data_IF_664437817854
#
_entry.id   IF_664437817854
#
_cell.length_a   1.000
_cell.length_b   1.000
_cell.length_c   1.000
_cell.angle_alpha   90.00
_cell.angle_beta   90.00
_cell.angle_gamma   90.00
#
_symmetry.space_group_name_H-M   'P 1'
#
loop_
_entity.id
_entity.type
_entity.pdbx_description
1 polymer ?
#
# COMPACT_ATOMS: atom_id res chain seq x y z
N UNK A 1 -36.05 -81.67 -17.10
CA UNK A 1 -36.46 -80.15 -16.18
C UNK A 1 -35.34 -79.44 -15.75
N UNK A 2 -35.17 -78.18 -16.74
CA UNK A 2 -34.07 -76.96 -16.69
C UNK A 2 -35.00 -75.86 -17.04
N UNK A 3 -35.28 -75.13 -16.02
CA UNK A 3 -35.39 -73.62 -15.33
C UNK A 3 -34.73 -73.01 -14.38
N UNK A 4 -34.07 -72.10 -14.40
CA UNK A 4 -33.76 -71.20 -13.16
C UNK A 4 -32.74 -69.99 -14.11
N UNK A 5 -33.16 -69.21 -14.55
CA UNK A 5 -33.77 -67.70 -14.02
C UNK A 5 -32.90 -66.79 -13.03
N UNK A 6 -32.34 -65.79 -13.99
CA UNK A 6 -31.31 -65.19 -13.08
C UNK A 6 -31.65 -64.30 -11.96
N UNK A 7 -31.10 -63.59 -11.39
CA UNK A 7 -30.97 -62.38 -10.45
C UNK A 7 -29.22 -61.30 -10.93
N UNK A 8 -29.96 -60.51 -11.31
CA UNK A 8 -28.95 -59.36 -11.41
C UNK A 8 -28.49 -58.95 -9.86
N UNK A 9 -27.31 -58.61 -9.73
CA UNK A 9 -27.45 -58.01 -8.29
C UNK A 9 -26.77 -56.38 -8.60
N UNK A 10 -27.58 -55.44 -8.93
CA UNK A 10 -27.53 -53.93 -8.58
C UNK A 10 -26.25 -53.91 -7.54
N UNK A 11 -25.10 -53.70 -7.59
CA UNK A 11 -24.07 -52.93 -6.75
C UNK A 11 -24.24 -51.42 -6.75
N UNK A 12 -24.67 -50.69 -6.04
CA UNK A 12 -24.68 -49.25 -6.26
C UNK A 12 -23.64 -49.09 -4.71
N UNK A 13 -22.12 -49.01 -5.39
CA UNK A 13 -21.27 -48.08 -4.58
C UNK A 13 -21.43 -46.40 -4.56
N UNK A 14 -21.68 -46.23 -3.46
CA UNK A 14 -21.18 -44.79 -2.96
C UNK A 14 -20.17 -44.20 -3.02
N UNK A 15 -20.07 -43.78 -3.81
CA UNK A 15 -18.47 -43.17 -3.63
C UNK A 15 -19.38 -41.55 -2.90
N UNK A 16 -18.69 -41.74 -1.80
CA UNK A 16 -18.52 -40.34 -0.51
C UNK A 16 -17.33 -39.80 -1.02
N UNK A 17 -17.24 -38.68 -1.66
CA UNK A 17 -16.43 -37.73 -1.98
C UNK A 17 -16.11 -37.12 -0.85
N UNK A 18 -14.73 -37.72 -0.24
CA UNK A 18 -13.95 -36.28 1.30
C UNK A 18 -13.67 -35.09 0.12
N UNK A 19 -14.78 -34.21 -0.41
CA UNK A 19 -14.24 -33.21 -0.76
C UNK A 19 -13.55 -32.71 0.20
N UNK A 20 -12.05 -31.68 0.48
CA UNK A 20 -11.81 -30.97 1.46
C UNK A 20 -12.66 -29.70 1.51
N UNK A 21 -13.13 -28.99 2.52
CA UNK A 21 -13.83 -27.89 2.29
C UNK A 21 -13.30 -26.71 1.85
N UNK A 22 -13.68 -26.00 0.60
CA UNK A 22 -12.80 -24.41 0.09
C UNK A 22 -11.87 -24.26 1.63
N UNK A 23 -11.03 -23.74 1.01
CA UNK A 23 -10.59 -23.18 2.16
C UNK A 23 -10.54 -21.87 1.58
N UNK A 24 -11.58 -20.66 2.20
CA UNK A 24 -11.69 -19.26 1.92
C UNK A 24 -10.17 -18.49 1.80
N UNK A 25 -9.55 -18.33 1.05
CA UNK A 25 -8.58 -17.74 0.09
C UNK A 25 -8.83 -16.00 0.97
N UNK A 26 -7.90 -15.34 1.81
CA UNK A 26 -7.85 -13.94 1.86
C UNK A 26 -6.95 -13.23 0.28
N UNK A 27 -7.51 -12.31 0.83
CA UNK A 27 -7.60 -11.32 -0.36
C UNK A 27 -5.69 -11.42 -0.83
N UNK A 28 -5.01 -11.58 -1.84
CA UNK A 28 -3.98 -11.81 -2.42
C UNK A 28 -3.09 -12.76 -1.74
N UNK A 29 -3.37 -14.00 -1.45
CA UNK A 29 -2.75 -14.88 -0.45
C UNK A 29 -2.01 -15.03 0.42
N UNK A 30 -2.43 -13.83 1.22
CA UNK A 30 -1.52 -13.25 2.51
C UNK A 30 -2.60 -13.62 3.73
N UNK A 31 -3.46 -14.80 3.90
CA UNK A 31 -3.76 -15.44 4.43
C UNK A 31 -3.25 -16.93 4.94
N UNK A 32 -1.93 -16.67 5.30
CA UNK A 32 -1.46 -18.51 5.46
C UNK A 32 -1.97 -18.51 7.47
N UNK A 33 -2.76 -19.17 7.35
CA UNK A 33 -3.15 -19.49 8.73
C UNK A 33 -1.67 -19.72 10.26
N UNK A 34 -0.55 -19.58 9.32
CA UNK A 34 0.40 -19.71 10.40
C UNK A 34 0.86 -17.93 10.62
N UNK A 35 0.19 -17.21 10.49
CA UNK A 35 0.56 -15.96 10.51
C UNK A 35 0.24 -15.40 11.37
N UNK A 36 -1.12 -15.68 11.95
CA UNK A 36 -2.14 -15.18 12.88
C UNK A 36 -1.18 -15.42 14.66
N UNK A 37 -0.03 -16.14 14.57
CA UNK A 37 1.10 -16.69 15.59
C UNK A 37 2.18 -15.57 15.51
N UNK A 38 1.96 -14.55 15.11
CA UNK A 38 3.20 -13.41 14.85
C UNK A 38 3.07 -12.25 15.70
N UNK A 39 3.87 -11.60 16.83
CA UNK A 39 3.68 -10.89 17.48
C UNK A 39 4.01 -9.45 16.95
N UNK A 40 3.37 -9.18 16.10
CA UNK A 40 3.17 -7.71 15.79
C UNK A 40 2.55 -6.48 16.29
N UNK A 41 3.14 -5.61 16.47
CA UNK A 41 2.33 -4.06 17.20
C UNK A 41 1.06 -4.15 16.87
N UNK A 42 0.22 -3.43 17.26
CA UNK A 42 -1.43 -3.31 16.95
C UNK A 42 -1.26 -1.88 17.11
N UNK A 43 -1.18 -1.15 16.31
CA UNK A 43 -2.12 0.33 16.28
C UNK A 43 -3.54 0.22 17.49
N UNK A 44 -3.11 1.20 18.25
CA UNK A 44 -4.57 1.11 19.63
C UNK A 44 -4.57 2.54 19.69
N UNK A 45 -6.18 2.94 20.09
CA UNK A 45 -6.27 4.16 20.65
C UNK A 45 -5.65 4.55 21.86
N UNK A 46 -4.97 5.88 21.93
CA UNK A 46 -3.81 6.21 22.32
C UNK A 46 -2.39 6.87 21.99
N UNK A 47 -2.11 5.97 21.19
CA UNK A 47 -0.59 6.01 19.83
C UNK A 47 -0.83 7.33 19.32
N UNK A 48 -0.02 8.27 19.17
CA UNK A 48 0.15 9.68 19.20
C UNK A 48 1.50 9.22 17.63
N UNK A 49 0.95 9.96 16.66
CA UNK A 49 1.94 10.82 15.82
C UNK A 49 3.48 11.21 16.03
N UNK A 50 4.35 10.61 16.08
CA UNK A 50 5.87 11.72 16.18
C UNK A 50 6.83 11.67 15.19
N UNK A 51 7.44 13.18 14.62
CA UNK A 51 7.54 13.58 13.70
C UNK A 51 8.93 13.85 13.97
N UNK A 52 9.87 13.66 13.37
CA UNK A 52 10.54 13.55 11.90
C UNK A 52 9.87 11.43 12.15
N UNK A 53 10.02 11.16 13.27
CA UNK A 53 9.93 9.51 12.91
C UNK A 53 8.77 8.70 12.06
N UNK A 54 7.95 9.26 12.05
CA UNK A 54 6.51 8.75 11.52
C UNK A 54 6.29 8.75 9.85
N UNK A 55 7.77 9.53 9.11
CA UNK A 55 7.45 9.50 8.17
C UNK A 55 8.38 8.39 7.44
N UNK A 56 9.11 7.67 8.38
CA UNK A 56 10.03 6.53 7.97
C UNK A 56 9.18 5.40 8.13
N UNK A 57 9.68 4.15 8.49
CA UNK A 57 9.37 3.03 8.22
C UNK A 57 8.80 2.25 9.77
N UNK A 58 8.23 1.48 9.76
CA UNK A 58 7.52 0.77 11.60
C UNK A 58 7.76 -0.65 11.37
N UNK A 59 8.74 -1.23 11.41
CA UNK A 59 9.38 -2.34 11.80
C UNK A 59 8.60 -3.32 12.45
N UNK A 60 8.12 -2.59 13.59
CA UNK A 60 6.70 -3.48 14.49
C UNK A 60 5.80 -3.68 14.04
N UNK A 61 5.28 -3.06 13.15
CA UNK A 61 4.08 -3.24 12.50
C UNK A 61 4.42 -4.04 11.14
N UNK A 62 3.22 -4.49 10.51
CA UNK A 62 3.15 -5.62 9.76
C UNK A 62 3.38 -5.03 8.80
N UNK A 63 2.27 -3.80 8.43
CA UNK A 63 1.94 -3.45 6.86
C UNK A 63 2.23 -2.17 6.83
N UNK A 64 2.96 -1.41 6.20
CA UNK A 64 2.76 0.23 6.07
C UNK A 64 2.70 0.67 4.38
N UNK A 65 2.31 1.97 4.27
CA UNK A 65 2.54 2.07 2.81
C UNK A 65 2.70 3.88 2.81
N UNK A 66 3.86 4.42 1.45
CA UNK A 66 3.43 5.93 1.15
C UNK A 66 2.80 5.76 0.04
N UNK A 67 1.83 6.82 -0.13
CA UNK A 67 1.43 6.86 -1.57
C UNK A 67 1.04 8.49 -1.34
N UNK A 68 1.45 8.85 -3.15
CA UNK A 68 1.11 10.04 -3.50
C UNK A 68 0.28 9.39 -4.72
N UNK A 69 -1.23 10.73 -4.82
CA UNK A 69 -1.60 10.80 -5.90
C UNK A 69 -2.00 11.61 -5.95
N UNK A 70 -2.00 12.59 -7.87
CA UNK A 70 -1.74 13.89 -7.78
C UNK A 70 -2.15 14.43 -9.17
N UNK A 71 -3.30 15.14 -8.96
CA UNK A 71 -3.41 15.87 -10.67
C UNK A 71 -2.73 17.08 -10.85
N UNK A 72 -2.25 17.07 -11.87
CA UNK A 72 -1.36 17.41 -12.91
C UNK A 72 -1.76 18.36 -13.59
N UNK A 73 -1.04 19.81 -14.21
CA UNK A 73 -1.59 20.01 -15.60
C UNK A 73 -0.15 20.17 -16.61
N UNK A 74 0.44 19.98 -17.53
CA UNK A 74 0.91 20.29 -18.67
C UNK A 74 1.74 21.95 -19.11
N UNK A 75 2.79 21.67 -19.22
CA UNK A 75 2.75 23.24 -20.13
C UNK A 75 1.98 23.64 -21.29
N UNK A 76 1.12 22.49 -21.74
CA UNK A 76 0.15 23.40 -22.78
C UNK A 76 -1.59 23.40 -22.32
N UNK A 77 -1.54 23.02 -20.41
CA UNK A 77 -3.00 23.10 -19.68
C UNK A 77 -3.88 21.41 -19.85
N UNK A 78 -2.67 20.41 -20.22
CA UNK A 78 -3.40 19.45 -20.56
C UNK A 78 -3.57 18.78 -19.26
N UNK A 79 -4.68 18.18 -18.70
CA UNK A 79 -5.02 17.30 -17.55
C UNK A 79 -4.23 15.94 -17.63
N UNK A 80 -3.41 15.80 -16.38
CA UNK A 80 -2.26 14.67 -15.71
C UNK A 80 -2.62 14.10 -14.92
N UNK A 81 -2.73 12.56 -14.62
CA UNK A 81 -3.10 12.30 -13.16
C UNK A 81 -1.90 11.62 -13.09
N UNK A 82 -1.26 11.31 -12.26
CA UNK A 82 0.00 10.84 -11.80
C UNK A 82 -0.45 9.36 -10.13
N UNK A 83 0.39 8.82 -9.98
CA UNK A 83 0.65 8.19 -8.50
C UNK A 83 1.39 7.54 -8.21
N UNK A 84 1.42 7.36 -6.91
CA UNK A 84 3.12 6.57 -6.80
C UNK A 84 2.78 5.79 -5.52
N UNK A 85 3.24 4.96 -5.26
CA UNK A 85 3.06 3.74 -3.82
C UNK A 85 4.53 3.18 -3.31
N UNK A 86 4.31 2.83 -1.87
CA UNK A 86 5.62 2.16 -1.77
C UNK A 86 5.36 1.68 -0.79
N UNK A 87 4.70 0.46 -0.56
CA UNK A 87 4.38 -0.93 0.72
C UNK A 87 5.34 -1.70 0.91
N UNK A 88 5.20 -1.49 2.52
CA UNK A 88 6.07 -2.83 3.09
C UNK A 88 5.35 -3.81 3.63
N UNK A 89 5.81 -4.95 3.72
CA UNK A 89 5.01 -6.00 4.65
C UNK A 89 6.09 -6.81 5.03
N UNK A 90 6.19 -6.86 6.51
CA UNK A 90 6.73 -7.79 7.20
C UNK A 90 6.35 -8.95 7.29
N UNK A 91 7.77 -9.99 7.19
CA UNK A 91 7.08 -11.48 7.51
C UNK A 91 7.74 -11.51 9.04
N UNK A 92 8.18 -10.97 9.99
CA UNK A 92 8.64 -11.26 10.70
C UNK A 92 8.64 -9.85 11.65
N UNK A 93 8.07 -9.49 13.18
CA UNK A 93 8.43 -8.86 13.91
C UNK A 93 9.67 -8.71 14.03
N UNK A 94 9.97 -7.12 14.27
CA UNK A 94 11.42 -6.60 14.33
C UNK A 94 11.15 -5.22 15.16
N UNK A 95 11.66 -5.26 16.32
CA UNK A 95 11.66 -4.06 17.08
C UNK A 95 12.23 -2.68 16.80
N UNK A 96 11.81 -1.41 17.47
CA UNK A 96 12.49 -0.50 16.43
C UNK A 96 14.14 -0.61 16.46
N UNK A 97 14.45 -0.81 17.97
CA UNK A 97 15.92 -0.65 18.81
C UNK A 97 16.77 -2.27 17.63
N UNK A 98 15.53 -3.31 17.33
CA UNK A 98 16.63 -4.06 16.87
C UNK A 98 17.37 -3.72 15.62
N UNK A 99 18.25 -4.19 15.65
CA UNK A 99 19.46 -4.02 14.56
C UNK A 99 18.99 -4.76 13.45
N UNK A 100 19.39 -4.29 12.09
CA UNK A 100 18.91 -5.11 10.93
C UNK A 100 19.65 -6.14 10.82
N UNK A 101 19.19 -7.24 10.31
CA UNK A 101 20.40 -8.87 10.07
C UNK A 101 21.13 -8.00 9.06
N UNK A 102 22.39 -8.45 8.80
CA UNK A 102 23.65 -8.33 7.45
C UNK A 102 23.22 -8.94 6.55
N UNK A 103 22.81 -7.93 5.58
CA UNK A 103 22.88 -8.15 4.40
C UNK A 103 23.11 -9.29 3.18
N UNK A 104 24.60 -9.96 3.84
CA UNK A 104 25.49 -11.15 3.78
C UNK A 104 24.44 -12.24 3.91
N UNK A 105 23.48 -12.42 4.43
CA UNK A 105 22.50 -13.29 5.41
C UNK A 105 21.70 -13.36 4.42
N UNK A 106 21.29 -12.83 3.51
CA UNK A 106 19.89 -12.67 2.49
C UNK A 106 18.41 -13.02 3.24
N UNK A 107 18.75 -12.06 4.23
CA UNK A 107 17.29 -12.01 5.50
C UNK A 107 15.86 -11.97 4.57
N UNK A 108 14.69 -12.68 4.61
CA UNK A 108 13.64 -12.39 4.38
C UNK A 108 12.38 -12.02 5.47
N UNK A 109 12.81 -10.61 6.44
CA UNK A 109 12.15 -10.44 7.16
C UNK A 109 10.95 -9.45 6.98
N UNK A 110 11.24 -9.12 5.42
CA UNK A 110 9.54 -7.86 4.76
C UNK A 110 10.63 -8.03 3.50
N UNK A 111 8.78 -7.80 2.86
CA UNK A 111 9.01 -8.01 1.34
C UNK A 111 8.57 -6.49 1.38
N UNK A 112 9.07 -5.82 -0.15
CA UNK A 112 8.76 -4.15 -0.74
C UNK A 112 8.02 -4.27 -1.93
N UNK A 113 7.12 -3.78 -2.29
CA UNK A 113 6.48 -3.37 -3.69
C UNK A 113 6.26 -1.83 -3.66
N UNK A 114 6.60 -1.23 -4.95
CA UNK A 114 6.25 -0.31 -5.27
C UNK A 114 5.50 -0.15 -7.18
N UNK A 115 4.48 0.29 -6.93
CA UNK A 115 4.12 0.56 -8.43
C UNK A 115 3.78 2.34 -8.34
N UNK A 116 4.00 2.55 -9.89
CA UNK A 116 3.74 4.14 -10.06
C UNK A 116 2.92 3.93 -11.22
N UNK A 117 1.86 5.41 -11.80
CA UNK A 117 1.33 5.48 -12.49
C UNK A 117 1.18 6.58 -13.53
N UNK A 118 0.76 6.73 -14.71
CA UNK A 118 0.27 8.21 -15.18
C UNK A 118 -0.88 8.10 -16.28
N UNK A 119 -1.60 8.69 -16.05
CA UNK A 119 -3.12 8.65 -16.86
C UNK A 119 -2.79 10.02 -17.44
N UNK A 120 -3.02 9.95 -18.70
CA UNK A 120 -2.81 11.01 -20.04
C UNK A 120 -3.50 10.72 -21.13
N UNK A 121 -4.60 11.71 -21.72
CA UNK A 121 -4.88 11.22 -23.01
C UNK A 121 -5.76 10.24 -23.28
N UNK A 122 -6.12 9.69 -22.28
CA UNK A 122 -6.72 8.43 -22.59
C UNK A 122 -5.83 7.30 -22.54
N UNK A 123 -4.62 7.45 -22.02
CA UNK A 123 -3.86 6.36 -22.39
C UNK A 123 -3.36 6.38 -20.65
N UNK A 124 -3.05 4.98 -19.81
CA UNK A 124 -2.25 4.90 -18.75
C UNK A 124 -1.28 3.77 -18.85
N UNK A 125 0.12 4.38 -17.95
CA UNK A 125 0.90 3.94 -18.57
C UNK A 125 1.32 3.62 -16.96
N UNK A 126 2.11 2.11 -16.54
CA UNK A 126 1.96 1.33 -15.36
C UNK A 126 2.90 0.60 -15.22
N UNK A 127 3.57 0.72 -14.13
CA UNK A 127 5.01 -0.27 -13.81
C UNK A 127 4.77 -0.50 -12.00
N UNK A 128 5.29 -1.66 -11.80
CA UNK A 128 5.49 -2.17 -11.19
C UNK A 128 6.65 -2.68 -10.57
N UNK A 129 7.55 -2.70 -8.54
CA UNK A 129 8.57 -3.41 -8.68
C UNK A 129 8.39 -4.14 -7.61
N UNK A 130 9.07 -5.15 -7.38
CA UNK A 130 8.84 -5.81 -5.75
C UNK A 130 10.61 -6.28 -5.66
N UNK A 131 10.84 -6.21 -4.41
CA UNK A 131 12.30 -6.28 -3.65
C UNK A 131 12.00 -6.58 -2.09
N UNK A 132 13.41 -7.83 -1.77
CA UNK A 132 13.42 -8.29 -0.38
C UNK A 132 13.58 -6.96 0.29
N UNK A 133 13.34 -7.15 1.66
CA UNK A 133 13.49 -6.11 2.67
C UNK A 133 14.81 -6.47 3.12
N UNK A 134 16.01 -5.89 3.60
CA UNK A 134 17.36 -5.97 4.43
C UNK A 134 18.36 -6.17 3.82
N UNK A 135 18.09 -6.04 2.37
CA UNK A 135 19.50 -6.53 1.52
C UNK A 135 19.66 -5.39 0.98
N UNK A 136 19.15 -4.45 1.29
CA UNK A 136 19.71 -2.68 0.76
C UNK A 136 18.59 -2.12 -0.71
N UNK A 137 17.84 -3.33 -1.27
CA UNK A 137 17.57 -2.81 -2.24
C UNK A 137 16.39 -2.12 -1.91
N UNK A 138 15.64 -2.54 -0.98
CA UNK A 138 14.54 -1.33 -0.94
C UNK A 138 14.33 -0.85 0.70
N UNK A 139 14.01 0.10 1.11
CA UNK A 139 13.83 0.86 2.35
C UNK A 139 13.34 1.88 2.77
N UNK A 140 13.40 2.33 3.83
CA UNK A 140 13.00 4.09 4.10
C UNK A 140 13.91 4.50 5.79
N UNK A 141 13.71 5.98 5.33
CA UNK A 141 14.88 6.67 6.58
C UNK A 141 13.92 7.72 6.90
N UNK A 142 13.82 8.09 8.11
CA UNK A 142 12.64 8.96 8.53
C UNK A 142 13.25 10.80 8.64
N UNK A 143 15.09 10.68 8.32
CA UNK A 143 15.38 12.10 8.50
C UNK A 143 16.72 12.05 8.23
N UNK A 144 17.39 12.41 7.32
CA UNK A 144 16.47 13.22 6.18
C UNK A 144 15.70 12.29 5.97
N UNK A 145 14.20 12.62 4.99
CA UNK A 145 13.23 11.40 4.51
C UNK A 145 14.10 10.91 3.38
N UNK A 146 13.61 9.42 3.61
CA UNK A 146 14.07 8.49 2.20
C UNK A 146 13.57 7.53 1.87
N UNK A 147 12.92 7.15 0.88
CA UNK A 147 12.14 5.84 0.46
C UNK A 147 12.77 5.20 -0.66
N UNK A 148 12.88 4.26 -1.33
CA UNK A 148 13.40 3.58 -2.50
C UNK A 148 13.03 2.12 -2.62
N UNK A 149 13.02 2.01 -3.76
CA UNK A 149 13.43 0.55 -4.18
C UNK A 149 13.73 0.22 -5.36
N UNK A 150 14.94 -0.08 -5.32
CA UNK A 150 16.14 0.35 -6.68
C UNK A 150 16.41 1.32 -7.03
N UNK A 151 15.86 1.73 -8.46
CA UNK A 151 16.30 3.60 -8.67
C UNK A 151 14.84 4.26 -8.54
N UNK A 152 13.87 3.71 -7.64
CA UNK A 152 12.52 4.65 -7.43
C UNK A 152 12.82 5.13 -6.41
N UNK A 153 12.86 5.99 -5.98
CA UNK A 153 13.56 6.91 -4.74
C UNK A 153 12.46 8.41 -4.58
N UNK A 154 11.83 8.16 -3.59
CA UNK A 154 11.42 9.59 -2.81
C UNK A 154 12.34 10.24 -1.92
N UNK A 155 13.22 11.25 -1.94
CA UNK A 155 14.44 11.94 -0.83
C UNK A 155 13.97 12.98 -0.62
N UNK A 156 14.30 13.62 0.52
CA UNK A 156 14.45 15.02 1.56
C UNK A 156 15.51 15.37 0.43
N UNK A 157 14.99 16.55 -0.24
CA UNK A 157 16.17 18.00 -0.22
C UNK A 157 16.79 18.95 0.83
N UNK A 158 17.77 19.38 0.96
CA UNK A 158 18.42 20.09 1.65
C UNK A 158 18.07 20.71 2.68
N UNK A 159 16.32 21.37 2.50
CA UNK A 159 15.98 22.31 3.34
C UNK A 159 14.71 21.24 4.41
N UNK A 160 14.91 19.88 4.24
CA UNK A 160 13.44 19.04 4.11
C UNK A 160 12.10 19.41 3.89
N UNK A 161 12.46 20.62 3.18
CA UNK A 161 10.97 21.07 3.38
C UNK A 161 10.56 20.71 1.26
N UNK A 162 11.32 20.66 0.77
CA UNK A 162 11.21 19.98 -0.71
C UNK A 162 11.72 18.28 -1.38
N UNK A 163 10.52 17.20 -1.32
CA UNK A 163 10.92 16.48 -1.34
C UNK A 163 11.31 15.96 -2.99
N UNK A 164 12.15 15.22 -2.81
CA UNK A 164 12.37 14.89 -5.15
C UNK A 164 12.06 13.82 -5.31
N UNK A 165 10.91 13.36 -6.14
CA UNK A 165 10.47 11.94 -6.47
C UNK A 165 10.89 11.65 -7.78
N UNK A 166 11.45 10.25 -7.78
CA UNK A 166 11.70 9.80 -9.23
C UNK A 166 12.04 8.77 -9.18
N UNK A 167 10.85 8.20 -10.43
CA UNK A 167 10.17 6.97 -11.12
C UNK A 167 10.12 6.74 -12.40
N UNK A 168 10.76 5.01 -12.72
CA UNK A 168 10.73 4.65 -13.91
C UNK A 168 9.72 3.49 -14.44
N UNK A 169 9.35 3.93 -15.69
CA UNK A 169 8.86 3.17 -16.51
C UNK A 169 9.62 2.32 -17.15
N UNK A 170 9.34 1.53 -18.85
CA UNK A 170 9.45 0.67 -19.81
C UNK A 170 9.99 2.27 -20.79
N UNK A 171 9.08 2.85 -20.71
CA UNK A 171 8.89 3.83 -22.05
C UNK A 171 8.15 5.08 -21.45
N UNK A 172 8.25 5.30 -20.24
CA UNK A 172 7.59 6.22 -19.65
C UNK A 172 8.55 6.43 -18.31
N UNK A 173 8.60 7.76 -17.67
CA UNK A 173 9.24 8.20 -16.45
C UNK A 173 8.69 9.92 -15.89
N UNK A 174 8.86 9.86 -14.70
CA UNK A 174 8.69 11.07 -13.70
C UNK A 174 9.82 11.38 -12.66
N UNK A 175 10.10 12.90 -12.84
CA UNK A 175 10.77 13.39 -12.41
C UNK A 175 10.24 14.55 -11.41
N UNK A 176 9.67 14.49 -9.98
CA UNK A 176 9.13 15.30 -9.67
C UNK A 176 9.53 16.02 -8.19
N UNK A 177 9.17 17.87 -8.24
CA UNK A 177 9.53 18.19 -7.37
C UNK A 177 8.33 18.35 -5.99
N UNK A 178 8.57 17.91 -5.11
CA UNK A 178 7.26 18.43 -4.02
C UNK A 178 7.61 18.72 -2.61
N UNK A 179 6.83 20.28 -2.68
CA UNK A 179 7.40 21.48 -2.24
C UNK A 179 6.10 21.03 -0.54
N UNK A 180 6.43 20.61 0.49
CA UNK A 180 5.60 20.02 1.34
C UNK A 180 5.34 21.52 2.34
N UNK A 181 3.84 22.03 2.77
CA UNK A 181 3.81 22.53 3.08
C UNK A 181 3.51 22.57 5.14
N UNK A 182 3.96 21.49 5.28
CA UNK A 182 3.92 21.00 7.01
C UNK A 182 2.98 20.93 7.22
N UNK A 183 1.85 21.38 6.92
CA UNK A 183 0.51 21.12 7.93
C UNK A 183 -0.01 19.61 7.57
N UNK A 184 -0.24 18.84 8.67
CA UNK A 184 0.00 17.60 8.34
C UNK A 184 -1.99 17.36 8.56
N UNK A 185 -2.51 16.67 8.53
CA UNK A 185 -4.01 16.44 9.01
C UNK A 185 -3.70 14.34 9.61
N UNK A 186 -3.94 14.54 11.02
CA UNK A 186 -4.32 13.31 11.52
C UNK A 186 -5.44 12.92 11.37
N UNK A 187 -5.44 11.44 10.96
CA UNK A 187 -6.37 11.15 10.66
C UNK A 187 -7.25 10.42 12.06
N UNK A 188 -8.82 10.45 11.99
CA UNK A 188 -9.29 9.66 13.15
C UNK A 188 -9.03 10.30 14.53
N UNK A 189 -8.86 9.62 15.44
CA UNK A 189 -8.24 10.09 16.79
C UNK A 189 -7.01 10.24 16.97
N UNK A 190 -6.42 11.89 16.46
CA UNK A 190 -5.10 11.93 16.35
C UNK A 190 -4.30 10.85 15.73
N UNK A 191 -4.68 10.35 14.80
CA UNK A 191 -3.79 9.49 14.05
C UNK A 191 -4.10 8.22 13.85
N UNK A 192 -4.71 7.34 15.02
CA UNK A 192 -5.18 6.29 15.52
C UNK A 192 -6.63 6.43 14.47
N UNK A 193 -6.94 5.70 13.38
CA UNK A 193 -8.08 5.41 12.62
C UNK A 193 -8.20 4.27 12.52
N UNK A 194 -9.69 3.67 13.57
CA UNK A 194 -10.48 2.46 13.65
C UNK A 194 -11.06 2.19 12.39
N UNK A 195 -10.82 0.80 11.76
CA UNK A 195 -11.11 -0.18 11.02
C UNK A 195 -12.25 -1.29 11.14
N UNK A 196 -12.13 -1.08 12.24
CA UNK A 196 -13.46 -2.58 12.94
C UNK A 196 -13.92 -2.06 13.68
N UNK A 197 -15.19 -2.58 14.24
CA UNK A 197 -15.68 -2.43 15.41
C UNK A 197 -15.00 -3.28 16.20
N UNK A 198 -14.26 -4.02 16.42
CA UNK A 198 -13.25 -4.67 17.26
C UNK A 198 -11.87 -4.12 17.85
N UNK A 199 -11.98 -2.85 17.03
CA UNK A 199 -11.02 -1.72 17.72
C UNK A 199 -9.28 -1.76 16.98
N UNK A 200 -9.83 -2.72 15.82
CA UNK A 200 -8.50 -2.46 14.95
C UNK A 200 -8.58 -1.73 14.15
N UNK A 201 -6.99 -1.34 13.84
CA UNK A 201 -6.84 0.34 13.01
C UNK A 201 -5.51 0.23 12.81
N UNK A 202 -5.29 1.71 11.94
CA UNK A 202 -4.04 1.99 11.61
C UNK A 202 -3.87 3.11 12.19
N UNK A 203 -2.43 3.53 12.28
CA UNK A 203 -1.83 5.22 12.03
C UNK A 203 -1.98 5.29 11.23
N UNK A 204 -2.54 6.70 10.54
CA UNK A 204 -2.34 7.27 9.62
C UNK A 204 -2.72 8.92 9.59
N UNK A 205 -1.76 9.63 8.48
CA UNK A 205 -2.16 10.88 8.38
C UNK A 205 -1.84 11.06 7.26
N UNK A 206 -2.28 12.29 6.44
CA UNK A 206 -1.79 12.72 4.90
C UNK A 206 -1.02 14.42 5.09
N UNK A 207 0.03 14.43 3.80
CA UNK A 207 0.09 16.01 3.64
C UNK A 207 -1.10 16.18 2.28
N UNK A 208 -1.89 16.83 2.43
CA UNK A 208 -2.92 17.43 1.42
C UNK A 208 -2.61 18.58 0.46
N UNK A 209 -1.81 19.03 0.50
CA UNK A 209 -1.63 20.65 -0.22
C UNK A 209 -0.22 20.35 -0.53
N UNK A 210 0.28 19.14 -1.05
CA UNK A 210 1.93 19.12 -2.01
C UNK A 210 1.74 19.90 -3.19
N UNK A 211 2.58 21.08 -3.44
CA UNK A 211 2.87 21.87 -4.57
C UNK A 211 3.55 21.14 -5.48
N UNK A 212 3.61 20.75 -6.33
CA UNK A 212 4.53 19.66 -7.66
C UNK A 212 4.34 20.55 -8.90
N UNK A 213 5.66 20.08 -8.63
CA UNK A 213 6.35 20.90 -10.82
C UNK A 213 7.82 19.67 -10.88
N UNK A 214 7.74 19.17 -12.11
CA UNK A 214 8.54 18.64 -12.74
C UNK A 214 8.35 18.29 -14.53
N UNK A 215 8.84 17.20 -14.40
CA UNK A 215 9.01 16.68 -15.50
C UNK A 215 7.93 14.91 -15.93
N UNK A 216 7.35 14.85 -16.93
CA UNK A 216 6.80 13.67 -17.36
C UNK A 216 6.73 13.47 -18.31
N UNK A 217 7.65 12.09 -18.62
CA UNK A 217 8.25 11.48 -20.12
C UNK A 217 7.36 10.20 -20.40
N UNK A 218 6.90 10.71 -21.79
CA UNK A 218 6.07 9.66 -22.39
C UNK A 218 6.53 9.29 -23.77
N UNK A 219 7.28 8.22 -23.70
CA UNK A 219 8.06 8.01 -25.41
C UNK A 219 8.98 8.97 -25.43
N UNK A 220 8.95 9.59 -25.97
CA UNK A 220 9.79 10.81 -26.87
C UNK A 220 9.46 12.27 -26.39
N UNK A 221 8.12 11.88 -26.12
CA UNK A 221 7.76 13.35 -25.64
C UNK A 221 7.77 14.12 -24.13
N UNK A 222 8.23 14.67 -23.89
CA UNK A 222 8.34 15.26 -21.99
C UNK A 222 7.73 16.45 -21.99
N UNK A 223 7.10 16.47 -21.31
CA UNK A 223 5.89 17.64 -20.27
C UNK A 223 6.53 17.95 -19.32
N UNK A 224 6.68 19.18 -19.03
CA UNK A 224 6.77 19.91 -17.96
C UNK A 224 5.45 19.96 -17.13
N UNK A 225 5.31 20.15 -16.17
CA UNK A 225 3.99 19.50 -15.02
C UNK A 225 4.01 20.49 -14.34
N UNK A 226 2.44 20.87 -13.50
CA UNK A 226 2.46 21.63 -12.63
C UNK A 226 1.06 20.97 -11.52
N UNK A 227 0.90 20.99 -10.36
CA UNK A 227 -0.18 20.89 -9.88
C UNK A 227 -0.12 20.37 -7.82
N UNK A 228 -1.35 19.56 -7.87
CA UNK A 228 -1.25 19.92 -6.53
C UNK A 228 -1.37 17.23 -6.37
N UNK A 229 -1.27 17.35 -5.43
CA UNK A 229 -0.69 16.32 -4.31
C UNK A 229 -0.98 16.02 -3.32
N UNK A 230 -1.43 14.96 -3.07
CA UNK A 230 -2.33 14.55 -2.06
C UNK A 230 -0.79 13.13 -1.67
N UNK A 231 -0.26 13.17 -0.14
CA UNK A 231 0.60 12.23 -0.14
C UNK A 231 -0.61 11.83 1.62
N UNK A 232 -0.14 10.14 1.71
CA UNK A 232 -0.82 9.30 2.82
C UNK A 232 0.18 8.39 3.13
N UNK A 233 0.27 8.44 4.45
CA UNK A 233 1.60 7.16 5.51
C UNK A 233 0.30 6.79 6.58
N UNK A 234 0.34 5.88 6.11
CA UNK A 234 -0.03 4.74 6.99
C UNK A 234 0.27 3.19 7.15
N UNK A 235 0.25 3.00 8.77
CA UNK A 235 0.86 1.34 8.75
C UNK A 235 -0.33 0.90 9.93
N UNK A 236 -0.15 -0.51 9.87
CA UNK A 236 -1.09 -1.29 10.90
C UNK A 236 -0.32 -3.14 11.12
N UNK A 237 -0.79 -3.46 11.76
CA UNK A 237 -0.48 -5.26 11.83
C UNK A 237 -1.81 -6.07 11.62
N UNK A 238 -3.06 -5.87 11.14
CA UNK A 238 -3.89 -6.22 10.79
C UNK A 238 -4.47 -6.28 8.61
N UNK A 239 -4.14 -7.34 8.51
CA UNK A 239 -4.58 -7.46 7.14
C UNK A 239 -6.09 -7.29 7.18
N UNK A 240 -6.90 -6.83 6.07
CA UNK A 240 -8.02 -7.21 5.35
C UNK A 240 -8.59 -8.09 6.05
N UNK A 241 -9.61 -8.14 6.86
CA UNK A 241 -10.35 -9.73 7.45
C UNK A 241 -10.62 -10.64 6.53
N UNK A 242 -10.43 -12.06 6.65
CA UNK A 242 -10.89 -13.07 5.83
C UNK A 242 -12.44 -12.86 5.60
N UNK A 243 -12.95 -12.06 4.26
CA UNK A 243 -14.28 -11.61 4.36
C UNK A 243 -14.37 -10.29 3.63
N UNK A 244 -13.70 -9.74 3.57
CA UNK A 244 -13.29 -8.41 2.96
C UNK A 244 -12.85 -8.49 1.42
N UNK A 245 -13.72 -7.94 0.63
CA UNK A 245 -13.55 -8.52 -0.91
C UNK A 245 -12.93 -6.71 -1.14
N UNK A 246 -12.82 -6.08 -0.50
CA UNK A 246 -11.62 -5.03 -1.12
C UNK A 246 -12.04 -3.32 -0.39
N UNK A 247 -11.49 -2.40 -1.00
CA UNK A 247 -11.88 -1.01 -0.08
C UNK A 247 -12.27 0.34 -1.63
N UNK A 248 -12.89 0.80 -1.27
CA UNK A 248 -12.91 2.67 -2.23
C UNK A 248 -12.59 3.26 -1.54
N UNK A 249 -11.26 3.88 -1.85
CA UNK A 249 -10.88 5.29 -0.94
C UNK A 249 -10.75 6.97 -2.11
N UNK A 250 -10.60 7.39 -1.85
CA UNK A 250 -10.68 8.90 -2.63
C UNK A 250 -10.67 9.71 -1.76
N UNK A 251 -10.03 11.11 -2.54
CA UNK A 251 -9.26 12.01 -1.60
C UNK A 251 -9.62 13.11 -2.48
N UNK A 252 -10.17 14.90 -2.43
CA UNK A 252 -10.78 15.54 -2.83
C UNK A 252 -10.31 16.88 -2.55
N UNK A 253 -9.58 17.57 -3.24
CA UNK A 253 -9.70 18.77 -3.36
C UNK A 253 -10.67 19.85 -3.89
N UNK A 254 -11.07 20.57 -3.07
CA UNK A 254 -12.59 21.44 -3.32
C UNK A 254 -12.43 22.52 -3.29
N UNK A 255 -13.18 23.26 -4.42
CA UNK A 255 -12.87 24.51 -4.86
C UNK A 255 -12.57 25.69 -3.90
N UNK A 256 -13.30 25.71 -2.70
CA UNK A 256 -13.13 26.52 -1.03
C UNK A 256 -11.99 26.10 -0.38
N UNK A 257 -10.91 25.70 -1.17
CA UNK A 257 -9.89 24.68 -0.69
C UNK A 257 -10.30 24.34 0.96
N UNK A 258 -11.14 22.93 0.87
CA UNK A 258 -12.15 21.88 1.58
C UNK A 258 -11.25 20.79 1.29
N UNK A 259 -10.71 19.81 1.99
CA UNK A 259 -10.11 18.59 1.36
C UNK A 259 -11.53 17.09 2.28
N UNK A 260 -11.50 16.51 1.84
CA UNK A 260 -12.46 15.50 1.78
C UNK A 260 -11.73 14.25 1.35
N UNK A 261 -11.44 13.19 2.25
CA UNK A 261 -10.63 11.72 2.15
C UNK A 261 -12.01 11.39 2.72
N UNK A 262 -12.53 9.88 2.25
CA UNK A 262 -13.25 8.96 2.38
C UNK A 262 -13.06 7.34 1.82
N UNK A 263 -13.03 6.67 2.57
CA UNK A 263 -12.89 5.12 2.41
C UNK A 263 -14.28 4.66 2.99
N UNK A 264 -14.28 3.20 2.54
CA UNK A 264 -15.11 2.14 2.75
C UNK A 264 -14.62 0.67 2.60
N UNK A 265 -14.77 0.00 3.36
CA UNK A 265 -14.28 -1.54 3.47
C UNK A 265 -15.33 -2.40 2.98
N UNK A 266 -15.67 -3.07 1.81
CA UNK A 266 -16.94 -3.65 1.39
C UNK A 266 -16.49 -5.22 2.30
N UNK A 267 -17.48 -5.43 3.04
CA UNK A 267 -17.37 -6.48 3.66
C UNK A 267 -18.61 -7.69 3.01
N UNK A 268 -18.90 -8.29 3.18
CA UNK A 268 -20.16 -9.75 2.82
C UNK A 268 -21.15 -8.77 2.91
N UNK A 269 -22.44 -9.61 3.23
CA UNK A 269 -23.80 -8.48 3.30
C UNK A 269 -23.86 -7.64 4.82
N UNK A 270 -22.93 -7.08 5.25
CA UNK A 270 -22.51 -6.63 6.54
C UNK A 270 -21.65 -5.09 6.54
N UNK A 271 -21.98 -4.23 5.59
CA UNK A 271 -21.22 -3.39 5.59
C UNK A 271 -20.29 -2.19 6.57
N UNK A 272 -19.08 -2.54 6.93
CA UNK A 272 -18.49 -1.19 7.73
C UNK A 272 -18.67 0.15 7.52
N UNK A 273 -18.87 1.17 7.72
CA UNK A 273 -18.84 2.73 7.41
C UNK A 273 -17.51 2.94 8.04
#
# INVERSE_FOLDING_TARGET
MSHWRGAILCLSLLIIGCGEPASEQGFAGLDSADTEAADFQQPGPGDRLQFPQDFGPHPAHRIEWWYLTANLETDQGEALGLQWTQFRQALKPRSMDEPRPPASDWPLEAAWMAHGAVSFQEQHYFAEKLARGDVSQAGAIASPLQVWLDDWQLTAGPDNDRWHLQVKGDDWDYELWLSNTHDRVAHGDQGFSAKSASGEGSMYFSLVDLQIEGTVTLGEDTHEVSGQGWFDREWSSQFLKAGQQGWDWFALHLADNYKLMAFRLREGDDDFL
#
